data_IF_639520865811
#
_entry.id   IF_639520865811
#
_cell.length_a   1.000
_cell.length_b   1.000
_cell.length_c   1.000
_cell.angle_alpha   90.00
_cell.angle_beta   90.00
_cell.angle_gamma   90.00
#
_symmetry.space_group_name_H-M   'P 1'
#
loop_
_entity.id
_entity.type
_entity.pdbx_description
1 polymer ?
#
# COMPACT_ATOMS: atom_id res chain seq x y z
N UNK A 1 3.66 15.33 -11.34
CA UNK A 1 1.95 15.72 -11.55
C UNK A 1 1.77 15.87 -10.25
N UNK A 2 0.55 16.35 -9.74
CA UNK A 2 0.09 16.26 -8.65
C UNK A 2 -0.50 14.88 -7.92
N UNK A 3 0.07 14.59 -7.14
CA UNK A 3 -0.63 13.77 -5.99
C UNK A 3 -1.86 13.82 -5.94
N UNK A 4 -2.62 12.84 -5.85
CA UNK A 4 -3.76 12.43 -5.48
C UNK A 4 -4.39 11.32 -4.51
N UNK A 5 -5.03 11.54 -3.41
CA UNK A 5 -4.89 10.10 -2.64
C UNK A 5 -6.05 9.89 -2.89
N UNK A 6 -6.25 8.32 -3.35
CA UNK A 6 -7.60 7.31 -3.64
C UNK A 6 -7.86 6.69 -2.23
N UNK A 7 -7.05 6.38 -1.04
CA UNK A 7 -7.75 5.97 0.12
C UNK A 7 -6.89 6.51 1.15
N UNK A 8 -7.29 6.37 2.76
CA UNK A 8 -6.69 6.99 3.57
C UNK A 8 -7.53 7.38 4.38
N UNK A 9 -6.81 8.58 5.40
CA UNK A 9 -7.62 9.35 5.89
C UNK A 9 -7.38 10.76 5.64
N UNK A 10 -8.39 11.89 5.39
CA UNK A 10 -8.53 13.50 4.96
C UNK A 10 -6.67 14.06 5.19
N UNK A 11 -6.45 13.45 6.29
CA UNK A 11 -5.22 14.26 7.56
C UNK A 11 -4.18 13.37 6.77
N UNK A 12 -3.50 13.87 5.97
CA UNK A 12 -2.28 13.05 5.10
C UNK A 12 -1.32 12.55 6.33
N UNK A 13 -1.58 13.08 7.51
CA UNK A 13 -0.38 13.00 8.74
C UNK A 13 -0.72 11.57 9.79
N UNK A 14 -2.13 11.14 9.67
CA UNK A 14 -2.29 10.23 10.75
C UNK A 14 -2.70 8.82 10.43
N UNK A 15 -2.98 8.53 8.78
CA UNK A 15 -3.42 7.32 8.65
C UNK A 15 -2.37 6.98 7.78
N UNK A 16 -1.88 5.82 7.01
CA UNK A 16 -1.54 5.38 5.75
C UNK A 16 -2.90 5.55 4.71
N UNK A 17 -1.89 5.55 3.47
CA UNK A 17 -2.88 6.42 2.56
C UNK A 17 -2.23 5.47 0.74
N UNK A 18 -3.11 5.38 0.11
CA UNK A 18 -2.84 5.18 -1.28
C UNK A 18 -3.00 6.41 -2.24
N UNK A 19 -2.19 6.72 -2.84
CA UNK A 19 -1.99 8.05 -3.90
C UNK A 19 -1.72 7.49 -5.50
N UNK A 20 -2.25 8.38 -6.16
CA UNK A 20 -2.10 8.40 -7.65
C UNK A 20 -0.89 9.62 -8.20
N UNK A 21 0.06 9.30 -8.71
CA UNK A 21 0.79 10.46 -9.50
C UNK A 21 1.10 10.12 -10.67
N UNK A 22 0.02 10.39 -11.60
CA UNK A 22 0.27 10.05 -13.34
C UNK A 22 -0.46 8.65 -13.16
N UNK A 23 1.01 7.47 -13.83
CA UNK A 23 0.24 6.15 -14.28
C UNK A 23 0.46 5.30 -12.94
N UNK A 24 1.32 5.77 -12.04
CA UNK A 24 1.91 5.20 -10.69
C UNK A 24 1.18 5.43 -9.50
N UNK A 25 1.26 4.21 -8.71
CA UNK A 25 0.61 4.23 -7.28
C UNK A 25 1.15 4.38 -6.54
N UNK A 26 1.37 5.21 -5.16
CA UNK A 26 1.99 5.54 -3.73
C UNK A 26 1.44 4.78 -2.92
N UNK A 27 2.00 3.77 -2.24
CA UNK A 27 1.38 3.48 -1.16
C UNK A 27 2.47 4.00 0.32
N UNK A 28 1.17 4.67 1.22
CA UNK A 28 2.37 5.11 2.15
C UNK A 28 1.93 4.36 3.79
N UNK A 29 2.68 3.61 4.23
CA UNK A 29 2.41 3.24 5.49
C UNK A 29 3.37 3.01 6.76
N UNK A 30 3.48 2.47 7.67
CA UNK A 30 4.32 2.46 9.08
C UNK A 30 4.71 0.84 8.86
N UNK A 31 6.04 0.48 9.27
CA UNK A 31 6.33 -0.94 9.98
C UNK A 31 5.87 -0.57 11.10
N UNK A 32 4.93 -2.36 11.44
CA UNK A 32 4.30 -2.78 12.29
C UNK A 32 5.05 -3.89 12.78
N UNK A 33 5.27 -4.48 14.11
CA UNK A 33 5.63 -5.14 14.78
C UNK A 33 4.99 -6.51 14.17
N UNK A 34 5.55 -7.46 14.87
CA UNK A 34 5.64 -8.81 14.67
C UNK A 34 4.31 -9.19 15.70
N UNK A 35 4.27 -9.07 16.79
CA UNK A 35 2.83 -8.57 17.33
C UNK A 35 1.39 -8.29 16.94
N UNK A 36 1.86 -7.10 16.29
CA UNK A 36 0.46 -6.10 15.94
C UNK A 36 0.29 -7.14 14.47
N UNK A 37 1.87 -7.60 13.64
CA UNK A 37 0.94 -8.29 12.35
C UNK A 37 0.56 -9.68 12.53
N UNK A 38 0.76 -10.28 13.81
CA UNK A 38 -0.18 -11.53 14.01
C UNK A 38 -1.32 -11.26 14.30
N UNK A 39 -1.85 -10.20 14.94
CA UNK A 39 -3.32 -9.84 15.30
C UNK A 39 -3.74 -8.87 13.93
N UNK A 40 -3.22 -9.18 12.68
CA UNK A 40 -4.03 -8.63 11.25
C UNK A 40 -4.73 -9.46 10.54
N UNK A 41 -5.98 -9.32 11.03
CA UNK A 41 -7.47 -10.54 10.76
C UNK A 41 -8.27 -9.69 9.98
N UNK A 42 -8.35 -9.74 8.79
CA UNK A 42 -9.63 -9.22 8.50
C UNK A 42 -10.76 -9.83 8.82
N UNK A 43 -11.68 -8.69 8.97
CA UNK A 43 -12.49 -8.84 9.34
C UNK A 43 -14.06 -9.87 8.50
N UNK A 44 -14.47 -10.86 9.00
CA UNK A 44 -15.42 -11.67 8.29
C UNK A 44 -16.20 -10.68 7.08
N UNK A 45 -16.57 -9.03 6.96
CA UNK A 45 -17.66 -8.49 6.33
C UNK A 45 -16.39 -7.36 5.65
N UNK A 46 -15.17 -7.53 5.57
CA UNK A 46 -14.21 -6.99 5.01
C UNK A 46 -13.84 -7.75 3.44
N UNK A 47 -14.28 -6.77 2.71
CA UNK A 47 -13.53 -7.17 1.13
C UNK A 47 -12.00 -6.74 1.41
N UNK A 48 -11.28 -7.64 0.56
CA UNK A 48 -9.99 -8.00 0.94
C UNK A 48 -10.03 -8.26 -1.12
N UNK A 49 -8.62 -7.49 -1.06
CA UNK A 49 -8.11 -7.29 -2.34
C UNK A 49 -6.48 -8.34 -2.03
N UNK A 50 -6.72 -9.69 -3.01
CA UNK A 50 -5.38 -10.67 -2.66
C UNK A 50 -4.50 -10.08 -4.05
N UNK A 51 -3.38 -9.81 -3.82
CA UNK A 51 -2.49 -9.58 -4.60
C UNK A 51 -1.54 -10.97 -4.66
N UNK A 52 -0.54 -11.35 -5.60
CA UNK A 52 0.02 -12.29 -5.38
C UNK A 52 1.26 -12.03 -5.35
N UNK A 53 2.01 -12.23 -3.79
CA UNK A 53 3.44 -11.42 -3.57
C UNK A 53 4.57 -11.40 -4.64
N UNK A 54 4.36 -12.33 -5.31
CA UNK A 54 5.31 -11.95 -6.49
C UNK A 54 5.20 -10.63 -7.35
N UNK A 55 4.21 -10.67 -7.74
CA UNK A 55 3.33 -9.34 -8.54
C UNK A 55 4.34 -8.21 -7.73
N UNK A 56 4.22 -8.05 -6.42
CA UNK A 56 5.05 -6.66 -6.03
C UNK A 56 6.55 -6.47 -5.90
N UNK A 57 7.11 -7.93 -5.63
CA UNK A 57 8.51 -8.35 -5.68
C UNK A 57 9.07 -7.93 -7.46
N UNK A 58 8.26 -8.29 -8.01
CA UNK A 58 8.49 -8.47 -10.02
C UNK A 58 8.57 -6.89 -10.27
N UNK A 59 7.62 -6.31 -9.65
CA UNK A 59 7.63 -4.46 -9.66
C UNK A 59 8.86 -3.87 -8.90
N UNK A 60 9.06 -4.15 -7.76
CA UNK A 60 10.44 -3.64 -7.24
C UNK A 60 11.46 -3.99 -7.49
N UNK A 61 11.84 -5.08 -8.31
CA UNK A 61 12.66 -5.28 -8.95
C UNK A 61 13.08 -4.94 -10.25
N UNK A 62 11.86 -4.81 -11.40
CA UNK A 62 12.03 -3.54 -12.51
C UNK A 62 12.44 -2.07 -11.97
N UNK A 63 11.89 -1.42 -10.99
CA UNK A 63 12.50 -0.11 -10.49
C UNK A 63 13.65 0.03 -10.15
N UNK A 64 14.37 -1.15 -9.35
CA UNK A 64 16.22 -0.69 -9.20
C UNK A 64 16.84 -0.95 -10.85
N UNK A 65 16.15 -1.60 -11.43
CA UNK A 65 17.09 -2.30 -12.98
C UNK A 65 17.12 -1.12 -13.78
N UNK A 66 16.16 -0.37 -13.46
CA UNK A 66 15.92 1.12 -14.50
C UNK A 66 15.88 0.85 -16.04
N UNK A 67 14.54 0.41 -16.13
CA UNK A 67 13.85 -0.13 -17.01
C UNK A 67 13.30 1.01 -17.70
#
# INVERSE_FOLDING_TARGET
MALHQVAGCDDLATCPGVFVEGDDVVVQGYQISTDTRAQLTLAADETAVRLPRQLILDAAARLTEGV
#
